data_IF_863743220500
#
_entry.id   IF_863743220500
#
_cell.length_a   1.000
_cell.length_b   1.000
_cell.length_c   1.000
_cell.angle_alpha   90.00
_cell.angle_beta   90.00
_cell.angle_gamma   90.00
#
_symmetry.space_group_name_H-M   'P 1'
#
loop_
_entity.id
_entity.type
_entity.pdbx_description
1 polymer ?
#
# COMPACT_ATOMS: atom_id res chain seq x y z
N UNK A 1 1.62 29.29 -7.22
CA UNK A 1 1.28 27.65 -6.70
C UNK A 1 2.06 26.46 -7.17
N UNK A 2 2.41 25.37 -6.24
CA UNK A 2 3.38 24.36 -5.92
C UNK A 2 3.88 23.86 -6.97
N UNK A 3 5.20 23.63 -7.02
CA UNK A 3 5.63 22.84 -7.83
C UNK A 3 6.36 21.99 -7.14
N UNK A 4 6.14 20.17 -8.05
CA UNK A 4 6.26 19.11 -7.63
C UNK A 4 7.53 18.39 -8.21
N UNK A 5 8.32 17.88 -7.27
CA UNK A 5 9.70 17.08 -7.56
C UNK A 5 9.89 17.09 -8.90
N UNK A 6 8.76 16.06 -9.40
CA UNK A 6 8.49 15.76 -10.87
C UNK A 6 8.65 16.84 -12.11
N UNK A 7 8.44 17.99 -11.73
CA UNK A 7 8.00 19.06 -12.53
C UNK A 7 9.49 19.83 -12.87
N UNK A 8 10.52 19.73 -11.74
CA UNK A 8 11.40 20.49 -11.73
C UNK A 8 12.41 20.44 -12.80
N UNK A 9 12.83 21.70 -13.57
CA UNK A 9 13.99 21.45 -14.63
C UNK A 9 15.35 22.20 -14.01
N UNK A 10 15.98 21.87 -15.07
CA UNK A 10 17.70 21.91 -14.76
C UNK A 10 17.93 23.35 -14.32
N UNK A 11 18.72 23.74 -13.70
CA UNK A 11 18.95 25.18 -14.09
C UNK A 11 17.80 26.46 -13.28
N UNK A 12 16.65 25.44 -12.84
CA UNK A 12 15.60 26.27 -12.29
C UNK A 12 15.42 27.18 -11.28
N UNK A 13 15.44 28.58 -10.87
CA UNK A 13 14.97 28.59 -9.90
C UNK A 13 13.40 28.36 -9.29
N UNK A 14 13.59 27.83 -7.72
CA UNK A 14 12.49 27.18 -7.23
C UNK A 14 12.21 28.35 -5.84
N UNK A 15 10.90 27.89 -5.46
CA UNK A 15 10.59 28.91 -4.73
C UNK A 15 9.02 27.73 -3.99
N UNK A 16 9.22 26.46 -3.27
CA UNK A 16 7.81 25.68 -2.82
C UNK A 16 8.04 24.90 -2.18
N UNK A 17 7.71 23.99 -1.40
CA UNK A 17 7.52 23.39 -0.07
C UNK A 17 7.45 22.06 -0.45
N UNK A 18 8.29 21.14 0.47
CA UNK A 18 9.12 19.76 0.64
C UNK A 18 8.53 19.34 1.95
N UNK A 19 8.43 18.22 2.16
CA UNK A 19 8.60 17.11 2.94
C UNK A 19 9.90 16.60 3.07
N UNK A 20 10.33 16.40 4.93
CA UNK A 20 11.88 16.60 4.89
C UNK A 20 12.17 15.25 5.13
N UNK A 21 12.35 14.20 4.16
CA UNK A 21 12.59 13.10 4.32
C UNK A 21 13.68 12.34 5.04
N UNK A 22 14.91 13.11 4.63
CA UNK A 22 16.32 12.70 5.63
C UNK A 22 16.89 14.27 5.52
N UNK A 23 17.62 14.15 6.41
CA UNK A 23 18.19 15.23 7.32
C UNK A 23 19.40 14.94 7.92
N UNK A 24 21.03 14.89 6.90
CA UNK A 24 22.22 15.30 7.80
C UNK A 24 23.23 16.30 8.14
N UNK A 25 23.78 16.57 8.62
CA UNK A 25 24.55 17.66 9.00
C UNK A 25 26.19 16.57 8.71
N UNK A 26 26.59 17.61 7.60
CA UNK A 26 27.99 17.30 7.03
C UNK A 26 29.14 17.70 7.00
N UNK A 27 30.11 17.93 7.22
CA UNK A 27 31.45 18.79 7.34
C UNK A 27 32.22 19.10 5.66
N UNK A 28 32.33 20.37 5.08
CA UNK A 28 33.01 20.67 4.62
C UNK A 28 34.39 19.74 4.35
N UNK A 29 35.40 19.88 2.85
CA UNK A 29 36.48 19.76 3.15
C UNK A 29 37.56 20.87 4.09
N UNK A 30 36.81 22.14 4.25
CA UNK A 30 37.18 23.12 5.17
C UNK A 30 36.65 22.89 6.82
N UNK A 31 36.01 21.98 7.24
CA UNK A 31 35.72 21.76 8.58
C UNK A 31 34.02 22.82 8.92
N UNK A 32 33.89 23.71 8.01
CA UNK A 32 32.54 23.87 7.64
C UNK A 32 31.35 23.09 7.82
N UNK A 33 29.79 23.29 8.51
CA UNK A 33 28.90 22.84 8.29
C UNK A 33 28.12 22.82 6.72
N UNK A 34 27.61 21.80 6.49
CA UNK A 34 26.47 22.25 5.06
C UNK A 34 25.28 20.77 5.52
N UNK A 35 24.13 21.14 5.40
CA UNK A 35 23.02 20.11 5.05
C UNK A 35 23.04 19.59 3.79
N UNK A 36 22.54 18.59 3.87
CA UNK A 36 22.41 17.24 2.97
C UNK A 36 20.74 16.71 3.43
N UNK A 37 19.80 17.15 2.63
CA UNK A 37 18.83 16.99 3.11
C UNK A 37 18.61 15.79 1.55
N UNK A 38 17.53 14.65 1.64
CA UNK A 38 16.65 14.41 1.17
C UNK A 38 14.60 14.80 1.12
N UNK A 39 14.52 15.72 0.20
CA UNK A 39 13.11 16.30 -0.20
C UNK A 39 11.97 15.26 -0.69
N UNK A 40 11.00 15.85 0.01
CA UNK A 40 9.75 14.76 -1.00
C UNK A 40 8.95 15.31 -1.32
N UNK A 41 7.72 15.19 -2.32
CA UNK A 41 6.17 14.99 -1.84
C UNK A 41 5.65 14.14 -2.74
N UNK A 42 4.24 13.55 -3.37
CA UNK A 42 3.60 12.98 -3.48
C UNK A 42 3.95 12.60 -4.71
N UNK A 43 5.26 13.17 -6.02
CA UNK A 43 5.63 12.99 -7.03
C UNK A 43 6.53 12.62 -7.16
N UNK A 44 7.83 12.50 -6.19
CA UNK A 44 9.08 11.98 -5.82
C UNK A 44 10.32 12.69 -5.31
N UNK A 45 11.00 12.25 -4.86
CA UNK A 45 12.10 12.75 -3.89
C UNK A 45 13.51 13.61 -4.41
N UNK A 46 13.93 14.55 -4.54
CA UNK A 46 14.91 15.24 -4.87
C UNK A 46 16.06 15.29 -3.55
N UNK A 47 17.04 15.05 -3.91
CA UNK A 47 18.49 15.63 -3.42
C UNK A 47 18.52 16.95 -3.08
N UNK A 48 19.32 17.30 -2.18
CA UNK A 48 18.94 18.62 -1.86
C UNK A 48 20.47 19.19 -1.04
N UNK A 49 21.08 20.49 -1.55
CA UNK A 49 22.27 20.13 -0.52
C UNK A 49 22.06 22.23 -0.19
N UNK A 50 22.37 22.95 0.86
CA UNK A 50 22.98 24.22 1.76
C UNK A 50 24.13 24.04 2.25
N UNK A 51 24.54 25.30 1.41
CA UNK A 51 25.97 25.04 1.88
C UNK A 51 26.53 26.54 2.61
N UNK A 52 25.55 27.27 2.63
CA UNK A 52 25.97 28.41 3.66
C UNK A 52 24.77 28.77 4.69
N UNK A 53 24.73 29.44 5.69
CA UNK A 53 23.85 29.88 6.69
C UNK A 53 23.28 28.95 7.67
N UNK A 54 24.10 27.62 7.45
CA UNK A 54 23.12 26.49 8.11
C UNK A 54 23.37 26.58 9.40
N UNK A 55 23.99 27.32 10.21
CA UNK A 55 23.96 27.74 11.50
C UNK A 55 22.89 28.33 11.89
N UNK A 56 21.97 29.16 11.10
CA UNK A 56 20.62 29.69 10.84
C UNK A 56 19.68 28.86 10.92
N UNK A 57 19.65 27.89 10.34
CA UNK A 57 18.43 26.75 10.05
C UNK A 57 18.71 25.33 10.54
N UNK A 58 19.53 24.85 10.98
CA UNK A 58 19.64 23.82 11.44
C UNK A 58 19.07 23.10 12.33
N UNK A 59 18.52 23.99 13.33
CA UNK A 59 17.96 23.33 14.80
C UNK A 59 16.18 23.81 14.31
N UNK A 60 16.38 24.33 13.06
CA UNK A 60 14.82 25.09 13.09
C UNK A 60 13.60 23.91 12.48
N UNK A 61 14.33 22.89 12.39
CA UNK A 61 13.53 22.19 11.94
C UNK A 61 14.14 20.26 11.52
N UNK A 62 12.94 19.75 11.33
CA UNK A 62 13.87 18.35 11.69
C UNK A 62 13.36 17.51 10.53
N UNK A 63 13.77 16.11 10.60
CA UNK A 63 12.91 15.06 9.82
C UNK A 63 11.51 15.21 9.87
N UNK A 64 10.89 14.64 8.76
CA UNK A 64 9.23 15.06 8.87
C UNK A 64 8.91 16.17 9.21
N UNK A 65 9.51 17.31 9.20
CA UNK A 65 8.69 18.13 9.35
C UNK A 65 8.50 18.91 7.26
N UNK A 66 7.52 19.54 7.93
CA UNK A 66 7.56 20.53 6.04
C UNK A 66 8.51 21.61 5.99
N UNK A 67 9.39 22.43 5.09
CA UNK A 67 9.87 23.48 4.79
C UNK A 67 9.71 24.00 3.64
N UNK A 68 9.41 25.00 3.59
CA UNK A 68 9.55 25.81 2.42
C UNK A 68 10.69 26.24 1.80
N UNK A 69 11.54 25.65 1.05
CA UNK A 69 12.89 26.31 0.53
C UNK A 69 12.55 26.79 -1.04
N UNK A 70 13.41 28.10 -1.27
CA UNK A 70 14.46 28.53 -2.36
C UNK A 70 15.61 28.32 -2.76
N UNK A 71 16.07 27.82 -3.91
CA UNK A 71 17.00 27.22 -4.79
C UNK A 71 17.00 27.10 -6.18
N UNK A 72 18.27 26.45 -6.38
CA UNK A 72 18.83 26.62 -7.89
C UNK A 72 18.56 24.96 -7.81
N UNK A 73 18.13 24.51 -8.82
CA UNK A 73 18.19 23.14 -9.35
C UNK A 73 19.16 22.83 -10.34
N UNK A 74 20.26 21.90 -10.72
CA UNK A 74 20.70 21.77 -11.17
C UNK A 74 21.06 19.85 -11.53
N UNK A 75 21.67 19.76 -12.32
CA UNK A 75 21.79 18.08 -12.93
C UNK A 75 23.73 17.72 -12.34
N UNK A 76 23.60 16.99 -11.08
CA UNK A 76 24.17 16.52 -10.68
C UNK A 76 24.89 14.92 -10.68
N UNK A 77 25.71 14.05 -11.41
CA UNK A 77 26.38 13.06 -11.34
C UNK A 77 24.85 12.19 -12.27
N UNK A 78 24.49 13.11 -13.34
CA UNK A 78 23.44 12.55 -13.66
C UNK A 78 21.56 12.11 -12.92
N UNK A 79 21.94 13.08 -11.70
CA UNK A 79 20.77 13.36 -11.03
C UNK A 79 20.05 14.78 -10.54
N UNK A 80 18.86 15.12 -10.40
CA UNK A 80 18.44 16.38 -10.00
C UNK A 80 18.82 16.32 -8.70
N UNK A 81 19.94 18.02 -8.72
CA UNK A 81 19.80 18.07 -7.36
C UNK A 81 19.58 19.48 -6.70
N UNK A 82 18.91 19.78 -5.30
CA UNK A 82 18.38 21.21 -5.54
C UNK A 82 19.68 21.71 -4.61
N UNK A 83 19.99 23.03 -4.76
CA UNK A 83 21.24 23.85 -4.03
C UNK A 83 20.17 24.76 -3.58
N UNK A 84 20.16 24.88 -2.02
CA UNK A 84 19.06 25.67 -1.40
C UNK A 84 19.61 26.88 -1.29
N UNK A 85 18.84 27.89 -1.00
CA UNK A 85 19.34 29.44 -0.42
C UNK A 85 18.66 29.65 0.57
N UNK A 86 17.57 29.30 0.67
CA UNK A 86 16.88 29.44 2.15
C UNK A 86 15.75 28.76 2.47
N UNK A 87 16.16 27.74 3.68
CA UNK A 87 14.58 27.43 4.09
C UNK A 87 13.98 28.38 5.36
N UNK A 88 12.57 27.47 5.31
CA UNK A 88 11.49 28.31 6.34
C UNK A 88 10.96 27.44 6.56
N UNK A 89 10.70 26.97 7.83
CA UNK A 89 9.59 25.88 8.52
C UNK A 89 8.27 26.46 8.14
N UNK A 90 7.74 24.82 8.18
CA UNK A 90 5.93 25.24 7.72
C UNK A 90 4.70 24.56 8.89
N UNK A 91 4.20 25.28 9.10
CA UNK A 91 2.90 24.75 10.10
C UNK A 91 2.62 23.39 8.92
N UNK A 92 2.23 22.48 10.00
CA UNK A 92 1.49 21.05 9.74
C UNK A 92 -0.23 21.45 9.20
N UNK A 93 -0.74 22.69 9.54
CA UNK A 93 -2.04 22.64 9.23
C UNK A 93 -2.05 23.68 8.00
N UNK A 94 -1.30 24.59 7.63
CA UNK A 94 -0.93 25.50 6.48
C UNK A 94 -0.46 24.61 4.91
N UNK A 95 -0.38 22.97 5.20
CA UNK A 95 -0.35 22.74 4.03
C UNK A 95 -1.15 21.24 4.15
N UNK A 96 -1.36 21.09 2.79
CA UNK A 96 -2.13 20.38 1.85
C UNK A 96 -1.49 19.01 1.87
N UNK A 97 -2.07 18.48 2.68
CA UNK A 97 -1.18 16.70 3.58
C UNK A 97 -1.08 15.52 2.00
N UNK A 98 -2.49 15.96 0.43
CA UNK A 98 -2.34 15.42 -0.13
C UNK A 98 -1.53 15.47 -1.34
N UNK A 99 -0.52 16.75 -1.27
CA UNK A 99 0.65 17.43 -1.77
C UNK A 99 1.73 16.02 -1.67
N UNK A 100 2.01 15.93 -0.11
CA UNK A 100 3.56 15.09 0.05
C UNK A 100 2.95 13.27 -0.30
N UNK A 101 1.95 13.14 0.40
CA UNK A 101 1.39 11.66 0.29
C UNK A 101 0.78 11.16 -1.00
N UNK A 102 0.89 9.66 -1.23
CA UNK A 102 -0.05 9.22 -2.30
C UNK A 102 -1.72 9.57 -1.75
N UNK A 103 -2.45 9.78 -2.37
CA UNK A 103 -3.73 10.18 -2.04
C UNK A 103 -5.09 8.98 -2.83
N UNK A 104 -5.94 8.32 -2.44
CA UNK A 104 -6.93 7.93 -3.68
C UNK A 104 -7.65 9.11 -4.12
N UNK A 105 -7.71 8.26 -5.61
CA UNK A 105 -8.06 9.30 -6.57
C UNK A 105 -9.79 9.53 -6.47
N UNK A 106 -10.77 8.81 -5.32
CA UNK A 106 -11.50 9.38 -4.92
C UNK A 106 -11.77 10.16 -4.05
N UNK A 107 -12.80 11.24 -4.27
CA UNK A 107 -13.56 12.03 -3.17
C UNK A 107 -14.10 11.17 -1.79
N UNK A 108 -13.25 11.22 -0.61
CA UNK A 108 -13.12 10.87 0.70
C UNK A 108 -14.65 11.19 1.18
N UNK A 109 -15.37 11.92 0.61
CA UNK A 109 -16.88 12.81 1.86
C UNK A 109 -17.64 12.07 0.82
N UNK A 110 -17.51 11.26 -0.71
CA UNK A 110 -18.61 10.52 -1.18
C UNK A 110 -18.39 8.82 -1.11
N UNK A 111 -16.94 8.84 -0.88
CA UNK A 111 -16.72 7.60 -0.53
C UNK A 111 -17.31 7.32 0.93
N UNK A 112 -17.08 8.23 1.79
CA UNK A 112 -17.93 7.92 3.01
C UNK A 112 -19.84 7.86 2.95
N UNK A 113 -20.26 8.72 2.52
CA UNK A 113 -21.44 8.42 1.84
C UNK A 113 -22.10 6.90 1.12
N UNK A 114 -21.14 6.45 0.50
CA UNK A 114 -21.32 5.15 -0.41
C UNK A 114 -21.51 4.54 0.55
N UNK A 115 -20.25 4.20 1.98
CA UNK A 115 -20.49 3.44 2.99
C UNK A 115 -21.94 3.78 3.66
N UNK A 116 -22.51 4.82 3.88
CA UNK A 116 -23.28 5.40 4.92
C UNK A 116 -25.02 4.45 4.03
N UNK A 117 -24.56 4.51 2.72
CA UNK A 117 -25.85 3.91 1.92
C UNK A 117 -26.30 2.46 2.24
N UNK A 118 -24.60 1.53 2.22
CA UNK A 118 -24.35 0.40 2.93
C UNK A 118 -25.18 0.08 4.32
N UNK A 119 -24.71 0.74 5.17
CA UNK A 119 -25.71 0.80 6.86
C UNK A 119 -26.51 1.02 6.36
N UNK A 120 -27.26 2.21 6.15
CA UNK A 120 -28.71 2.36 6.06
C UNK A 120 -29.47 1.07 5.18
N UNK A 121 -29.33 0.53 4.54
CA UNK A 121 -29.80 -1.17 4.20
C UNK A 121 -29.65 -2.01 5.47
N UNK A 122 -28.95 -1.36 6.08
CA UNK A 122 -28.57 -2.85 7.24
C UNK A 122 -30.11 -3.00 7.70
N UNK A 123 -30.22 -4.11 8.60
CA UNK A 123 -31.58 -4.63 8.87
C UNK A 123 -31.92 -5.21 10.29
N UNK A 124 -30.42 -5.44 10.82
CA UNK A 124 -30.23 -6.10 12.36
C UNK A 124 -30.21 -4.14 12.91
N UNK A 125 -31.02 -4.07 14.10
CA UNK A 125 -31.09 -2.61 14.51
C UNK A 125 -29.70 -2.39 15.54
N UNK A 126 -29.38 -3.58 16.58
CA UNK A 126 -27.95 -3.99 17.21
C UNK A 126 -26.54 -3.28 16.30
N UNK A 127 -26.63 -3.96 15.44
CA UNK A 127 -25.32 -3.96 14.15
C UNK A 127 -25.21 -2.58 13.74
N UNK A 128 -26.83 -1.81 13.24
CA UNK A 128 -26.18 -0.89 12.55
C UNK A 128 -26.38 -0.10 13.90
N UNK A 129 -26.98 0.32 14.95
CA UNK A 129 -26.52 1.13 16.00
C UNK A 129 -24.98 1.15 16.65
N UNK A 130 -24.59 0.12 16.50
CA UNK A 130 -22.78 0.22 16.63
C UNK A 130 -21.94 0.69 16.07
N UNK A 131 -22.84 0.70 14.02
CA UNK A 131 -21.77 1.17 13.16
C UNK A 131 -21.73 2.95 13.26
N UNK A 132 -23.56 3.32 13.63
CA UNK A 132 -23.67 4.83 13.79
C UNK A 132 -23.41 4.89 15.06
N UNK A 133 -23.03 4.45 15.99
CA UNK A 133 -22.18 4.66 17.03
C UNK A 133 -20.73 5.21 17.37
N UNK A 134 -20.05 4.46 15.85
CA UNK A 134 -18.73 4.64 15.51
C UNK A 134 -19.08 6.03 14.43
N UNK A 135 -20.22 6.16 13.79
CA UNK A 135 -19.81 6.85 12.68
C UNK A 135 -20.64 8.68 13.47
N UNK A 136 -21.08 8.47 14.72
CA UNK A 136 -21.44 9.69 15.55
C UNK A 136 -19.99 10.31 15.89
N UNK A 137 -19.07 9.47 16.45
CA UNK A 137 -18.03 10.44 16.60
C UNK A 137 -17.06 10.84 15.41
N UNK A 138 -17.07 12.45 15.27
CA UNK A 138 -16.89 13.13 14.08
C UNK A 138 -15.38 12.87 13.83
N UNK A 139 -14.60 13.24 15.17
CA UNK A 139 -12.75 13.01 14.91
C UNK A 139 -12.61 11.38 14.43
N UNK A 140 -13.47 10.69 15.26
CA UNK A 140 -12.94 9.00 14.57
C UNK A 140 -13.48 9.32 12.87
N UNK A 141 -14.39 9.74 12.42
CA UNK A 141 -15.06 9.74 11.15
C UNK A 141 -13.78 10.11 10.32
N UNK A 142 -13.27 11.75 10.76
CA UNK A 142 -11.88 12.14 10.08
C UNK A 142 -10.82 10.90 10.00
N UNK A 143 -10.53 11.07 10.85
CA UNK A 143 -9.74 9.61 11.03
C UNK A 143 -9.82 8.69 10.13
N UNK A 144 -10.59 8.10 10.22
CA UNK A 144 -11.29 7.02 9.19
C UNK A 144 -11.47 7.46 7.83
N UNK A 145 -11.61 8.58 7.39
CA UNK A 145 -11.62 9.00 5.96
C UNK A 145 -10.51 9.20 5.60
N UNK A 146 -9.45 9.07 6.40
CA UNK A 146 -8.25 9.99 5.95
C UNK A 146 -7.12 8.91 6.09
N UNK A 147 -7.33 7.63 7.01
CA UNK A 147 -6.23 6.49 7.18
C UNK A 147 -5.99 5.64 5.73
N UNK A 148 -4.82 5.51 6.13
CA UNK A 148 -4.25 4.67 5.20
C UNK A 148 -4.61 3.15 5.72
N UNK A 149 -4.80 2.07 4.62
CA UNK A 149 -5.19 0.64 5.11
C UNK A 149 -3.96 -0.11 5.67
N UNK A 150 -2.77 0.53 5.12
CA UNK A 150 -1.54 -0.03 5.21
C UNK A 150 -0.28 1.02 5.25
N UNK A 151 0.71 0.54 5.72
CA UNK A 151 2.15 1.31 5.93
C UNK A 151 2.82 1.77 4.47
N UNK A 152 2.69 0.18 3.51
CA UNK A 152 2.95 0.55 2.02
C UNK A 152 2.81 -0.80 1.43
N UNK A 153 1.73 -1.20 1.73
CA UNK A 153 1.51 -2.74 0.80
C UNK A 153 0.62 -2.24 0.39
N UNK A 154 -0.71 -2.56 0.01
CA UNK A 154 -2.08 -2.26 -0.15
C UNK A 154 -2.68 -1.29 0.18
N UNK A 155 -3.64 -0.45 -0.44
CA UNK A 155 -3.87 1.01 -0.16
C UNK A 155 -3.28 2.06 0.94
N UNK A 156 -1.86 1.90 0.38
CA UNK A 156 -0.96 2.80 1.46
C UNK A 156 -1.29 4.08 1.45
N UNK A 157 -2.18 4.78 1.30
CA UNK A 157 -2.14 6.57 0.79
C UNK A 157 -3.21 6.77 1.44
N UNK A 158 -3.90 7.89 1.75
CA UNK A 158 -4.34 8.66 2.48
C UNK A 158 -6.32 8.71 1.84
N UNK A 159 -7.21 8.06 2.51
CA UNK A 159 -7.91 7.52 2.52
C UNK A 159 -8.29 6.11 1.71
N UNK A 160 -7.18 5.47 1.94
CA UNK A 160 -6.84 3.81 1.47
C UNK A 160 -7.81 3.00 2.44
N UNK A 161 -8.14 3.22 3.39
CA UNK A 161 -8.89 2.83 4.70
C UNK A 161 -9.91 2.36 4.14
N UNK A 162 -10.70 3.61 3.94
CA UNK A 162 -12.02 4.13 3.63
C UNK A 162 -12.88 3.38 2.07
N UNK A 163 -11.58 3.43 1.31
CA UNK A 163 -11.64 2.58 -0.07
C UNK A 163 -11.32 1.31 -0.02
N UNK A 164 -10.72 0.53 0.94
CA UNK A 164 -10.74 -0.64 1.03
C UNK A 164 -11.87 -1.60 1.52
N UNK A 165 -12.29 -0.60 2.91
CA UNK A 165 -13.65 -0.98 3.18
C UNK A 165 -14.72 -0.91 2.12
N UNK A 166 -14.69 -0.02 1.62
CA UNK A 166 -15.92 -0.20 -0.19
C UNK A 166 -15.57 -1.20 -0.66
N UNK A 167 -14.11 -1.55 -1.53
CA UNK A 167 -14.33 -2.81 -1.86
C UNK A 167 -14.63 -3.92 -1.60
N UNK A 168 -14.51 -4.28 0.11
CA UNK A 168 -14.97 -5.30 0.67
C UNK A 168 -16.34 -5.14 1.21
N UNK A 169 -16.55 -4.18 1.18
CA UNK A 169 -18.77 -4.07 1.25
C UNK A 169 -19.20 -4.64 0.15
N UNK A 170 -18.94 -4.44 -1.09
CA UNK A 170 -19.24 -4.46 -2.67
C UNK A 170 -18.85 -5.79 -2.85
N UNK A 171 -17.78 -6.45 -2.46
CA UNK A 171 -17.55 -8.20 -2.11
C UNK A 171 -18.79 -9.04 -1.44
N UNK A 172 -18.46 -8.51 -0.30
CA UNK A 172 -19.35 -9.00 0.58
C UNK A 172 -20.96 -8.91 0.14
N UNK A 173 -21.52 -7.92 -0.44
CA UNK A 173 -22.58 -7.96 -0.61
C UNK A 173 -23.25 -8.67 -1.88
N UNK A 174 -21.75 -9.51 -2.94
CA UNK A 174 -22.18 -9.86 -4.20
C UNK A 174 -21.86 -11.33 -3.52
N UNK A 175 -20.83 -12.07 -2.43
CA UNK A 175 -20.62 -12.99 -2.12
C UNK A 175 -22.16 -13.41 -1.16
N UNK A 176 -22.45 -12.60 -0.35
CA UNK A 176 -23.55 -12.92 0.84
C UNK A 176 -25.25 -13.31 0.11
N UNK A 177 -24.68 -12.69 -1.02
CA UNK A 177 -26.11 -12.75 -2.24
C UNK A 177 -25.67 -14.47 -2.78
N UNK A 178 -24.60 -14.55 -3.13
CA UNK A 178 -24.16 -16.02 -3.61
C UNK A 178 -24.39 -17.13 -2.74
N UNK A 179 -24.32 -17.23 -1.15
CA UNK A 179 -23.80 -18.04 -0.64
C UNK A 179 -25.31 -18.68 0.57
N UNK A 180 -25.86 -19.57 0.43
CA UNK A 180 -27.22 -19.50 1.26
C UNK A 180 -26.53 -19.65 2.77
N UNK A 181 -27.02 -18.78 3.69
CA UNK A 181 -27.39 -18.90 5.52
C UNK A 181 -26.25 -17.86 5.87
N UNK A 182 -25.67 -16.98 5.16
CA UNK A 182 -24.95 -15.96 5.67
C UNK A 182 -26.03 -14.69 6.23
N UNK A 183 -25.26 -14.11 7.53
CA UNK A 183 -25.86 -13.05 7.84
C UNK A 183 -25.22 -12.01 7.05
N UNK A 184 -26.20 -11.12 6.45
CA UNK A 184 -25.68 -10.06 5.68
C UNK A 184 -24.73 -8.93 6.40
N UNK A 185 -25.70 -8.25 7.76
CA UNK A 185 -25.74 -7.34 8.38
C UNK A 185 -24.21 -7.43 9.54
N UNK A 186 -24.54 -8.94 9.96
CA UNK A 186 -22.81 -8.96 10.58
C UNK A 186 -21.35 -9.04 9.98
N UNK A 187 -21.79 -9.76 8.34
CA UNK A 187 -20.62 -9.83 7.11
C UNK A 187 -20.24 -8.48 7.26
N UNK A 188 -21.17 -7.39 6.72
CA UNK A 188 -20.49 -6.02 6.85
C UNK A 188 -20.51 -5.30 7.97
N UNK A 189 -21.06 -5.28 8.77
CA UNK A 189 -20.60 -5.07 10.35
C UNK A 189 -18.58 -5.47 10.35
N UNK A 190 -18.45 -6.66 10.33
CA UNK A 190 -17.25 -7.16 10.05
C UNK A 190 -16.15 -6.36 8.85
N UNK A 191 -16.90 -6.15 7.93
CA UNK A 191 -16.01 -5.39 6.92
C UNK A 191 -15.72 -4.28 6.80
N UNK A 192 -17.09 -3.77 7.66
CA UNK A 192 -16.69 -1.65 8.26
C UNK A 192 -15.59 -1.68 9.29
N UNK A 193 -15.37 -2.74 10.57
CA UNK A 193 -15.02 -2.77 11.75
C UNK A 193 -13.65 -3.63 11.45
N UNK A 194 -13.37 -4.30 10.81
CA UNK A 194 -12.23 -5.35 11.08
C UNK A 194 -10.94 -4.44 11.12
N UNK A 195 -10.78 -3.71 10.30
CA UNK A 195 -9.76 -2.62 10.50
C UNK A 195 -9.60 -1.57 11.65
N UNK A 196 -10.66 -0.63 11.96
CA UNK A 196 -10.95 0.00 12.91
C UNK A 196 -9.80 0.98 13.58
N UNK A 197 -9.06 -0.52 13.96
CA UNK A 197 -7.87 0.21 15.10
C UNK A 197 -6.73 0.76 14.36
N UNK A 198 -6.84 0.60 13.10
CA UNK A 198 -5.75 1.57 12.33
C UNK A 198 -5.82 2.95 12.15
N UNK A 199 -6.87 3.55 12.70
CA UNK A 199 -6.95 4.95 12.58
C UNK A 199 -6.15 5.24 13.96
N UNK A 200 -5.61 4.47 15.01
CA UNK A 200 -4.88 4.90 15.87
C UNK A 200 -3.83 3.83 15.74
N UNK A 201 -3.60 2.72 15.03
CA UNK A 201 -2.05 1.83 14.69
C UNK A 201 -1.31 3.04 13.87
N UNK A 202 -1.63 3.29 12.93
CA UNK A 202 -1.15 4.50 11.96
C UNK A 202 -0.97 5.65 12.17
N UNK A 203 0.57 6.05 11.63
CA UNK A 203 0.74 7.77 11.99
C UNK A 203 0.63 8.08 10.64
N UNK A 204 0.36 9.10 10.07
CA UNK A 204 -0.05 9.65 8.51
C UNK A 204 0.09 11.42 8.80
N UNK A 205 0.36 11.77 9.73
CA UNK A 205 0.75 13.10 9.73
C UNK A 205 2.11 13.47 8.73
N UNK A 206 3.05 12.90 9.45
CA UNK A 206 4.92 13.12 8.79
C UNK A 206 5.17 11.83 8.26
N UNK A 207 4.54 11.04 7.67
CA UNK A 207 4.51 9.87 6.71
C UNK A 207 4.07 8.80 7.23
N UNK A 208 4.17 7.57 6.37
CA UNK A 208 3.50 6.27 6.90
C UNK A 208 4.29 5.81 8.26
N UNK A 209 3.71 5.77 9.13
CA UNK A 209 4.22 5.09 10.48
C UNK A 209 3.42 4.19 10.81
N UNK A 210 4.35 3.78 12.47
CA UNK A 210 3.19 3.36 13.25
C UNK A 210 3.37 4.01 14.53
N UNK A 211 1.88 4.45 15.48
CA UNK A 211 2.12 4.92 16.61
C UNK A 211 2.76 3.75 17.58
N UNK A 212 3.01 4.53 19.11
CA UNK A 212 3.40 3.67 19.94
C UNK A 212 2.86 2.45 20.28
N UNK A 213 1.20 2.68 20.22
CA UNK A 213 0.02 2.32 20.44
C UNK A 213 0.16 0.89 19.48
N UNK A 214 0.21 1.58 18.16
CA UNK A 214 0.33 0.49 17.05
C UNK A 214 1.37 -0.36 17.31
N UNK A 215 2.52 -0.25 17.60
CA UNK A 215 3.72 -0.78 17.33
C UNK A 215 3.54 -1.94 18.48
N UNK A 216 3.00 -1.56 20.02
CA UNK A 216 3.19 -2.49 20.52
C UNK A 216 1.93 -3.52 21.19
N UNK A 217 0.56 -2.69 20.54
CA UNK A 217 -0.72 -3.39 20.93
C UNK A 217 -1.23 -4.21 19.35
N UNK A 218 -1.25 -3.54 18.06
CA UNK A 218 -1.28 -3.45 17.07
C UNK A 218 -3.61 -2.99 17.06
N UNK A 219 -3.54 -3.21 15.47
CA UNK A 219 -5.11 -2.62 14.97
C UNK A 219 -6.21 -3.40 15.87
N UNK A 220 -5.75 -5.05 15.63
CA UNK A 220 -6.80 -5.93 16.33
C UNK A 220 -6.86 -5.37 17.78
N UNK A 221 -6.36 -5.49 18.29
CA UNK A 221 -6.49 -4.99 19.75
C UNK A 221 -7.55 -4.04 20.51
N UNK A 222 -6.97 -2.86 19.26
CA UNK A 222 -6.80 -1.78 19.57
C UNK A 222 -8.32 -1.43 19.17
N UNK A 223 -8.76 -2.08 18.19
CA UNK A 223 -10.26 -2.34 17.32
C UNK A 223 -11.38 -2.82 18.11
N UNK A 224 -10.99 -3.90 18.94
CA UNK A 224 -11.32 -4.45 19.89
C UNK A 224 -11.73 -3.66 21.11
N UNK A 225 -11.15 -3.07 21.74
CA UNK A 225 -10.89 -1.98 22.64
C UNK A 225 -11.92 -0.85 22.24
N UNK A 226 -12.02 -0.11 21.25
CA UNK A 226 -13.06 0.53 20.47
C UNK A 226 -14.53 -0.30 20.51
N UNK A 227 -14.44 -1.40 19.82
CA UNK A 227 -15.81 -1.84 19.81
C UNK A 227 -16.68 -2.17 21.25
N UNK A 228 -15.65 -2.79 22.15
CA UNK A 228 -16.23 -2.75 23.51
C UNK A 228 -16.61 -1.70 23.86
N UNK A 229 -16.17 -0.42 23.75
CA UNK A 229 -16.55 0.95 24.19
C UNK A 229 -18.47 1.23 23.55
N UNK A 230 -17.69 1.36 22.07
CA UNK A 230 -18.92 1.33 21.41
C UNK A 230 -20.61 0.87 21.54
N UNK A 231 -20.12 -0.52 21.49
CA UNK A 231 -21.22 -1.55 22.40
C UNK A 231 -21.52 -1.32 23.61
N UNK A 232 -20.74 -0.40 24.36
CA UNK A 232 -21.98 0.11 25.61
C UNK A 232 -22.80 1.32 25.51
N UNK A 233 -22.86 1.84 24.49
CA UNK A 233 -23.66 3.08 23.88
C UNK A 233 -24.46 2.92 23.47
N UNK A 234 -24.73 1.10 22.85
CA UNK A 234 -26.29 0.45 22.41
C UNK A 234 -26.62 -0.23 23.10
N UNK A 235 -28.23 0.62 23.77
CA UNK A 235 -28.82 -0.33 24.36
C UNK A 235 -29.24 -1.69 24.01
N UNK A 236 -29.05 -2.55 25.19
CA UNK A 236 -29.55 -4.02 25.32
C UNK A 236 -28.85 -4.92 23.89
N UNK A 237 -27.82 -4.34 23.41
CA UNK A 237 -26.73 -4.78 22.50
C UNK A 237 -26.58 -6.63 23.24
N UNK A 238 -27.10 -7.36 22.42
CA UNK A 238 -27.19 -8.85 22.80
C UNK A 238 -25.96 -9.57 23.07
N UNK A 239 -25.27 -9.59 24.20
CA UNK A 239 -24.19 -10.61 24.37
C UNK A 239 -23.94 -11.88 23.70
N UNK A 240 -24.30 -12.65 22.79
CA UNK A 240 -23.45 -13.40 22.06
C UNK A 240 -23.59 -12.42 20.58
N UNK A 241 -23.88 -11.68 20.53
CA UNK A 241 -24.29 -10.91 18.90
C UNK A 241 -22.61 -10.26 18.84
N UNK A 242 -22.38 -9.48 20.15
CA UNK A 242 -20.89 -9.06 20.24
C UNK A 242 -19.84 -9.72 20.43
N UNK A 243 -20.05 -10.81 20.91
CA UNK A 243 -19.16 -12.11 20.68
C UNK A 243 -18.62 -12.70 19.12
N UNK A 244 -19.69 -12.14 18.72
CA UNK A 244 -19.66 -12.48 16.81
C UNK A 244 -18.53 -11.64 16.50
N UNK A 245 -18.99 -10.25 16.74
CA UNK A 245 -19.02 -9.15 15.75
C UNK A 245 -16.96 -8.78 16.43
N UNK A 246 -17.09 -9.06 17.67
CA UNK A 246 -15.38 -9.26 18.29
C UNK A 246 -14.60 -10.63 17.65
N UNK A 247 -15.20 -12.02 17.13
CA UNK A 247 -14.51 -12.77 16.55
C UNK A 247 -14.59 -12.59 15.12
N UNK A 248 -15.30 -11.72 14.60
CA UNK A 248 -15.12 -10.80 13.26
C UNK A 248 -13.67 -10.48 13.06
N UNK A 249 -13.10 -9.26 14.11
CA UNK A 249 -12.56 -8.33 13.88
C UNK A 249 -11.19 -9.48 14.92
N UNK A 250 -11.12 -10.62 15.33
CA UNK A 250 -9.86 -11.42 16.36
C UNK A 250 -9.79 -12.02 14.97
N UNK A 251 -10.42 -12.59 14.32
CA UNK A 251 -10.01 -13.92 13.44
C UNK A 251 -9.43 -13.48 12.18
N UNK A 252 -9.82 -11.90 11.44
CA UNK A 252 -9.78 -11.44 10.34
C UNK A 252 -8.55 -11.83 9.55
N UNK A 253 -7.30 -12.13 10.09
CA UNK A 253 -6.26 -12.28 9.28
C UNK A 253 -6.15 -13.64 9.03
N UNK A 254 -7.07 -14.47 9.49
CA UNK A 254 -7.40 -15.80 9.69
C UNK A 254 -5.99 -16.94 9.99
N UNK A 255 -4.92 -16.66 10.06
CA UNK A 255 -3.78 -17.67 10.13
C UNK A 255 -3.03 -16.96 11.72
N UNK A 256 -3.09 -18.00 12.70
CA UNK A 256 -1.70 -17.37 13.73
C UNK A 256 -0.53 -17.17 13.16
N UNK A 257 -0.53 -17.65 12.35
CA UNK A 257 1.28 -17.00 11.70
C UNK A 257 1.13 -15.38 11.03
N UNK A 258 -0.36 -15.22 10.49
CA UNK A 258 -0.51 -13.69 10.32
C UNK A 258 -0.92 -12.52 11.43
N UNK A 259 -0.64 -13.15 12.69
CA UNK A 259 -0.99 -12.52 13.84
C UNK A 259 -2.67 -12.69 13.97
N UNK A 260 -3.34 -13.52 13.86
CA UNK A 260 -4.84 -13.32 14.04
C UNK A 260 -4.47 -13.87 15.49
N UNK A 261 -5.21 -12.99 16.29
CA UNK A 261 -5.51 -13.89 17.95
C UNK A 261 -6.28 -15.53 17.74
N UNK A 262 -7.19 -15.32 16.74
CA UNK A 262 -8.24 -16.52 16.37
C UNK A 262 -7.89 -16.76 15.04
N UNK A 263 -8.61 -17.96 14.75
CA UNK A 263 -8.77 -18.87 13.38
C UNK A 263 -10.42 -18.01 12.97
N UNK A 264 -10.83 -18.42 12.26
CA UNK A 264 -12.07 -18.06 11.83
C UNK A 264 -13.00 -19.09 11.94
N UNK A 265 -13.83 -18.90 12.95
CA UNK A 265 -14.68 -20.16 13.28
C UNK A 265 -16.35 -19.89 12.68
N UNK A 266 -16.95 -19.25 12.05
CA UNK A 266 -17.88 -18.87 11.49
C UNK A 266 -17.70 -18.79 9.90
N UNK A 267 -19.26 -18.79 9.49
CA UNK A 267 -19.11 -18.53 7.98
C UNK A 267 -19.26 -17.32 7.53
N UNK A 268 -19.31 -16.08 8.29
CA UNK A 268 -19.20 -14.66 8.10
C UNK A 268 -17.75 -14.32 8.45
N UNK A 269 -16.72 -15.25 9.28
CA UNK A 269 -15.50 -14.70 9.98
C UNK A 269 -14.68 -15.42 8.48
N UNK A 270 -14.95 -16.31 7.58
CA UNK A 270 -14.38 -16.98 6.77
C UNK A 270 -14.75 -16.30 5.82
N UNK A 271 -15.53 -15.81 5.51
CA UNK A 271 -15.37 -14.76 3.72
C UNK A 271 -15.14 -13.60 4.16
N UNK A 272 -15.25 -12.98 5.52
CA UNK A 272 -13.90 -11.60 5.61
C UNK A 272 -12.40 -12.02 5.62
N UNK A 273 -12.12 -13.25 6.19
CA UNK A 273 -10.46 -13.39 5.73
C UNK A 273 -10.17 -13.38 4.41
N UNK A 274 -11.51 -14.17 3.53
CA UNK A 274 -11.02 -14.59 2.34
C UNK A 274 -11.02 -13.49 1.48
N UNK A 275 -12.20 -12.58 1.24
CA UNK A 275 -12.55 -10.92 0.95
C UNK A 275 -11.50 -10.38 1.24
N UNK A 276 -10.98 -10.02 2.54
CA UNK A 276 -9.59 -9.05 2.73
C UNK A 276 -8.65 -9.37 2.04
N UNK A 277 -8.24 -10.94 2.39
CA UNK A 277 -6.91 -11.22 1.91
C UNK A 277 -6.67 -10.97 0.04
N UNK A 278 -8.29 -11.58 -0.47
CA UNK A 278 -8.18 -11.19 -2.17
C UNK A 278 -8.02 -9.71 -2.28
N UNK A 279 -8.69 -8.77 -1.75
CA UNK A 279 -8.19 -7.26 -2.10
C UNK A 279 -6.76 -6.86 -1.72
N UNK A 280 -6.24 -7.14 -0.77
CA UNK A 280 -5.44 -6.97 -0.36
C UNK A 280 -4.07 -7.08 -1.19
N UNK A 281 -4.04 -8.53 -1.56
CA UNK A 281 -3.10 -9.08 -3.05
C UNK A 281 -3.72 -8.44 -4.16
N UNK A 282 -5.15 -8.59 -4.65
CA UNK A 282 -4.86 -7.88 -5.95
C UNK A 282 -5.05 -6.26 -6.24
N UNK A 283 -5.08 -5.84 -5.48
CA UNK A 283 -4.13 -4.09 -5.25
C UNK A 283 -2.89 -4.23 -5.20
N UNK A 284 -2.03 -4.91 -4.29
CA UNK A 284 -0.51 -5.10 -4.18
C UNK A 284 -0.01 -5.56 -5.62
N UNK A 285 -0.75 -6.38 -6.05
CA UNK A 285 -0.32 -6.88 -7.99
C UNK A 285 -0.51 -5.74 -8.32
N UNK A 286 -1.76 -5.03 -8.62
CA UNK A 286 -1.91 -3.88 -9.38
C UNK A 286 -0.89 -2.55 -9.09
N UNK A 287 -0.34 -2.35 -8.09
CA UNK A 287 0.32 -1.49 -7.36
C UNK A 287 1.61 -1.64 -7.75
N UNK A 288 1.78 -3.30 -7.85
CA UNK A 288 3.51 -3.52 -8.22
C UNK A 288 3.70 -3.23 -9.69
N UNK A 289 2.45 -4.01 -10.43
CA UNK A 289 3.01 -3.81 -12.07
C UNK A 289 2.95 -1.99 -12.18
N UNK A 290 2.11 -0.99 -11.99
CA UNK A 290 1.81 -0.19 -12.07
C UNK A 290 3.16 1.47 -11.87
N UNK A 291 3.57 0.86 -10.49
CA UNK A 291 5.33 1.20 -10.17
C UNK A 291 6.41 0.75 -11.10
N UNK A 292 6.26 -0.81 -11.30
CA UNK A 292 7.18 -0.87 -12.70
C UNK A 292 6.72 -0.80 -14.53
N UNK A 293 5.71 0.56 -14.06
CA UNK A 293 5.47 0.60 -15.81
C UNK A 293 6.39 0.97 -16.47
N UNK A 294 7.97 1.88 -16.34
CA UNK A 294 8.41 2.57 -16.76
C UNK A 294 9.72 1.17 -16.90
N UNK A 295 10.06 0.37 -16.40
CA UNK A 295 10.93 -0.78 -16.22
C UNK A 295 11.00 -1.54 -17.25
N UNK A 296 11.69 -1.40 -18.15
CA UNK A 296 11.64 -2.54 -19.96
C UNK A 296 11.41 -3.96 -19.43
N UNK A 297 10.84 -4.86 -20.39
CA UNK A 297 10.64 -5.80 -20.20
C UNK A 297 9.36 -6.46 -19.86
N UNK A 298 8.37 -7.41 -19.93
CA UNK A 298 7.77 -7.93 -19.72
C UNK A 298 7.21 -8.47 -17.85
N UNK A 299 8.34 -8.38 -17.51
CA UNK A 299 8.27 -9.03 -16.24
C UNK A 299 8.83 -7.78 -15.13
N UNK A 300 7.82 -8.04 -13.85
CA UNK A 300 8.13 -6.83 -12.95
C UNK A 300 9.39 -7.13 -12.32
N UNK A 301 10.18 -6.26 -11.51
CA UNK A 301 11.32 -6.77 -10.12
C UNK A 301 10.47 -7.73 -9.41
N UNK A 302 11.46 -8.53 -8.70
CA UNK A 302 10.79 -9.77 -7.63
C UNK A 302 10.37 -8.65 -6.30
N UNK A 303 9.22 -8.95 -5.99
CA UNK A 303 7.99 -8.45 -5.21
C UNK A 303 8.24 -9.42 -4.02
N UNK A 304 8.94 -8.96 -2.62
CA UNK A 304 8.72 -9.41 -1.54
C UNK A 304 8.16 -10.06 -1.01
N UNK A 305 6.96 -9.49 -0.67
CA UNK A 305 5.87 -9.47 -0.10
C UNK A 305 4.97 -10.57 -0.50
N UNK A 306 5.23 -10.63 -2.15
CA UNK A 306 4.61 -11.91 -2.82
C UNK A 306 5.55 -13.38 -3.33
N UNK A 307 6.83 -13.04 -2.90
CA UNK A 307 7.15 -13.65 -3.14
C UNK A 307 8.25 -14.70 -4.47
N UNK A 308 7.76 -13.61 -5.76
CA UNK A 308 7.49 -13.66 -7.04
C UNK A 308 7.90 -12.33 -8.06
N UNK A 309 8.26 -12.48 -8.94
CA UNK A 309 8.27 -11.40 -10.06
C UNK A 309 6.55 -11.73 -10.68
N UNK A 310 5.91 -10.82 -10.98
CA UNK A 310 4.49 -10.35 -12.12
C UNK A 310 4.78 -10.04 -13.76
N UNK A 311 4.39 -10.58 -14.41
CA UNK A 311 3.67 -10.66 -15.82
C UNK A 311 3.22 -9.76 -15.83
N UNK A 312 3.93 -8.19 -16.81
CA UNK A 312 3.29 -7.56 -17.11
C UNK A 312 2.33 -7.43 -18.51
N UNK A 313 1.30 -8.23 -18.57
CA UNK A 313 0.36 -8.80 -19.61
C UNK A 313 0.15 -7.95 -21.31
N UNK A 314 -0.08 -7.06 -20.40
CA UNK A 314 -0.15 -5.72 -21.78
C UNK A 314 0.85 -5.83 -22.70
N UNK A 315 2.27 -5.61 -21.56
CA UNK A 315 3.54 -5.44 -22.58
C UNK A 315 4.08 -7.13 -23.21
N UNK A 316 3.42 -8.42 -22.38
CA UNK A 316 3.89 -9.61 -23.01
C UNK A 316 2.67 -9.71 -24.37
N UNK A 317 1.69 -9.37 -24.22
CA UNK A 317 1.27 -9.89 -25.27
C UNK A 317 1.74 -8.66 -26.37
N UNK A 318 2.29 -7.49 -26.00
CA UNK A 318 2.84 -6.39 -27.67
C UNK A 318 4.24 -6.63 -27.89
N UNK A 319 4.63 -8.16 -27.07
CA UNK A 319 6.32 -8.08 -27.67
C UNK A 319 6.24 -8.94 -29.04
N UNK A 320 6.77 -9.32 -29.78
CA UNK A 320 6.81 -9.79 -30.69
C UNK A 320 7.16 -11.25 -30.28
N UNK A 321 6.74 -12.68 -30.68
CA UNK A 321 6.88 -13.87 -30.08
C UNK A 321 8.21 -13.99 -30.25
N UNK A 322 9.78 -14.65 -30.00
CA UNK A 322 10.87 -14.48 -29.63
C UNK A 322 11.27 -15.34 -31.18
N UNK A 323 11.97 -14.56 -32.38
CA UNK A 323 12.53 -15.68 -33.04
C UNK A 323 13.20 -16.72 -32.91
N UNK A 324 12.16 -18.02 -33.12
CA UNK A 324 12.84 -19.35 -32.60
C UNK A 324 13.38 -19.30 -34.32
N UNK A 325 14.99 -19.28 -34.01
CA UNK A 325 15.43 -19.60 -34.94
C UNK A 325 15.34 -21.34 -35.63
N UNK A 326 14.96 -21.38 -36.81
CA UNK A 326 14.61 -22.48 -37.68
C UNK A 326 15.96 -23.23 -37.01
N UNK A 327 15.30 -24.62 -36.30
CA UNK A 327 16.50 -25.61 -35.73
C UNK A 327 17.14 -26.00 -37.04
N UNK A 328 18.84 -25.99 -36.21
CA UNK A 328 19.24 -26.30 -37.71
C UNK A 328 19.10 -27.52 -38.08
N UNK A 329 18.37 -27.36 -39.31
CA UNK A 329 18.56 -28.63 -40.20
C UNK A 329 19.58 -29.73 -39.87
N UNK A 330 19.01 -31.09 -39.32
CA UNK A 330 19.37 -32.36 -38.88
C UNK A 330 20.28 -32.29 -39.89
N UNK A 331 21.96 -32.63 -39.99
CA UNK A 331 22.52 -33.18 -41.44
C UNK A 331 21.67 -34.52 -41.09
N UNK A 332 21.90 -34.84 -42.72
CA UNK A 332 21.06 -36.61 -43.02
C UNK A 332 22.13 -37.18 -42.79
N UNK A 333 22.21 -37.99 -41.16
CA UNK A 333 23.03 -39.11 -40.73
C UNK A 333 23.54 -39.74 -41.45
N UNK A 334 24.81 -39.73 -42.19
CA UNK A 334 25.55 -40.70 -43.09
C UNK A 334 25.41 -41.93 -42.34
N UNK A 335 24.85 -43.03 -43.38
CA UNK A 335 24.90 -44.49 -42.57
C UNK A 335 26.40 -44.66 -42.17
N UNK A 336 26.26 -45.12 -40.77
CA UNK A 336 27.89 -45.49 -40.72
C UNK A 336 28.24 -46.70 -41.42
N UNK A 337 29.32 -46.76 -42.41
CA UNK A 337 29.38 -48.04 -43.24
C UNK A 337 29.86 -49.38 -41.95
N UNK A 338 29.89 -48.99 -40.76
CA UNK A 338 30.64 -50.07 -39.56
C UNK A 338 29.33 -51.24 -39.54
N UNK A 339 27.95 -50.55 -39.73
CA UNK A 339 26.62 -51.64 -39.29
C UNK A 339 26.24 -52.73 -40.36
N UNK A 340 26.55 -52.10 -41.97
CA UNK A 340 26.68 -53.19 -43.12
C UNK A 340 27.96 -54.11 -43.03
N UNK A 341 28.84 -53.91 -42.31
CA UNK A 341 29.90 -54.80 -42.62
C UNK A 341 29.52 -55.76 -41.30
N UNK A 342 29.10 -55.30 -40.44
CA UNK A 342 28.98 -56.61 -39.33
C UNK A 342 27.49 -57.44 -39.50
N UNK A 343 26.82 -57.32 -40.28
CA UNK A 343 25.39 -57.64 -41.03
C UNK A 343 25.65 -58.72 -41.59
N UNK A 344 26.61 -58.64 -43.13
CA UNK A 344 26.82 -59.75 -44.16
C UNK A 344 28.42 -60.66 -43.40
N UNK A 345 29.13 -60.36 -42.27
CA UNK A 345 29.93 -61.39 -41.63
C UNK A 345 29.54 -62.42 -40.87
N UNK A 346 27.50 -61.67 -39.89
CA UNK A 346 26.75 -62.91 -39.49
C UNK A 346 26.22 -64.14 -39.91
N UNK A 347 26.17 -63.81 -41.55
CA UNK A 347 25.75 -65.00 -42.36
C UNK A 347 26.14 -65.53 -43.07
N UNK A 348 27.86 -65.80 -43.02
CA UNK A 348 28.30 -66.60 -43.52
C UNK A 348 29.08 -67.60 -42.61
N UNK A 349 28.71 -67.57 -41.20
CA UNK A 349 29.15 -69.12 -40.48
C UNK A 349 27.99 -69.57 -40.02
N UNK A 350 27.17 -70.14 -40.79
CA UNK A 350 26.15 -71.15 -40.77
C UNK A 350 25.96 -72.23 -41.92
N UNK A 351 27.24 -73.10 -42.47
CA UNK A 351 26.49 -73.57 -43.82
C UNK A 351 27.56 -74.71 -43.32
#
# INVERSE_FOLDING_TARGET
MKQFANQLEANQAIQTTFLVLHKEIRQKKTGEPYLSLTLGDKSGEIDAKMWDHVAEVMDTFERHDYIKVKGLTAIYQGRMQLTIHRIQSVDDRDVDKTDYFPASTRNRDEMFAELGQHVAAMTNPHLKGLIEAFFSDAELVEKYKTAPAAKTIHHAWIGGLLEHVLSLATLAKFTAAHYPGIDKDLLLTGVILHDIGKVDELTYDRGFGYSDEGQLVGHILIGLRMITEKVGQVPDFPPKLRLLVEHLVASHHGELAYGSPKVPSTLEAMLLHHLDNLDSKVETVRQAIARDSMVEGSWSAYIPSLERSLLKQDRFLKEPAPFSAPAPAREPVKPSTDFAAKLSGALVSKG
#
